data_IF_096472674267
#
_entry.id   IF_096472674267
#
_cell.length_a   1.000
_cell.length_b   1.000
_cell.length_c   1.000
_cell.angle_alpha   90.00
_cell.angle_beta   90.00
_cell.angle_gamma   90.00
#
_symmetry.space_group_name_H-M   'P 1'
#
loop_
_entity.id
_entity.type
_entity.pdbx_description
1 polymer ?
#
# COMPACT_ATOMS: atom_id res chain seq x y z
N UNK A 1 10.90 -3.33 -11.86
CA UNK A 1 10.44 -2.48 -11.32
C UNK A 1 11.66 -1.94 -10.56
N UNK A 2 12.00 -2.78 -9.53
CA UNK A 2 12.94 -2.09 -8.17
C UNK A 2 14.45 -1.76 -8.81
N UNK A 3 14.51 -2.53 -9.82
CA UNK A 3 15.66 -2.20 -10.66
C UNK A 3 15.89 -1.01 -11.08
N UNK A 4 14.73 -0.33 -11.99
CA UNK A 4 14.52 0.48 -12.82
C UNK A 4 14.70 1.64 -11.87
N UNK A 5 13.88 1.57 -10.34
CA UNK A 5 13.75 2.49 -9.21
C UNK A 5 15.13 3.03 -9.15
N UNK A 6 15.91 1.86 -8.37
CA UNK A 6 16.97 2.08 -8.27
C UNK A 6 18.52 2.65 -9.19
N UNK A 7 18.07 2.50 -10.95
CA UNK A 7 18.53 2.90 -11.66
C UNK A 7 18.55 4.67 -11.94
N UNK A 8 17.42 5.52 -10.96
CA UNK A 8 17.27 6.64 -10.63
C UNK A 8 17.44 6.78 -9.71
N UNK A 9 18.04 6.50 -8.81
CA UNK A 9 18.57 6.79 -7.38
C UNK A 9 17.27 6.15 -5.83
N UNK A 10 16.33 5.75 -6.42
CA UNK A 10 15.39 5.41 -5.66
C UNK A 10 15.96 4.09 -4.92
N UNK A 11 15.97 4.18 -3.69
CA UNK A 11 16.49 2.44 -2.96
C UNK A 11 14.93 2.09 -2.66
N UNK A 12 15.21 0.82 -2.48
CA UNK A 12 14.29 -0.50 -2.29
C UNK A 12 13.51 0.38 -0.48
N UNK A 13 14.25 0.77 0.33
CA UNK A 13 13.65 1.20 2.04
C UNK A 13 13.17 2.47 1.05
N UNK A 14 13.02 3.29 0.64
CA UNK A 14 12.34 4.62 0.09
C UNK A 14 10.78 4.31 -0.23
N UNK A 15 10.97 2.89 -0.71
CA UNK A 15 9.28 2.71 -1.37
C UNK A 15 8.49 2.47 -0.55
N UNK A 16 7.41 3.45 -0.76
CA UNK A 16 5.91 2.55 -0.10
C UNK A 16 5.22 2.51 -1.04
N UNK A 17 4.49 0.76 -1.44
CA UNK A 17 4.08 0.69 -1.91
C UNK A 17 2.70 0.66 -1.92
N UNK A 18 1.82 1.46 -2.22
CA UNK A 18 0.47 1.86 -2.11
C UNK A 18 -0.71 1.61 -3.11
N UNK A 19 -1.70 0.70 -2.71
CA UNK A 19 -2.60 -0.33 -3.63
C UNK A 19 -3.89 -0.45 -2.62
N UNK A 20 -4.87 -0.69 -3.58
CA UNK A 20 -6.28 -1.50 -2.90
C UNK A 20 -6.00 -2.87 -2.69
N UNK A 21 -5.93 -3.50 -3.61
CA UNK A 21 -5.75 -5.44 -3.76
C UNK A 21 -4.55 -5.61 -2.85
N UNK A 22 -5.24 -6.74 -2.23
CA UNK A 22 -4.81 -7.30 -1.11
C UNK A 22 -3.79 -8.69 -2.22
N UNK A 23 -4.57 -9.24 -2.98
CA UNK A 23 -3.85 -10.59 -4.03
C UNK A 23 -3.24 -9.92 -4.84
N UNK A 24 -3.31 -8.18 -5.53
CA UNK A 24 -3.04 -8.34 -6.89
C UNK A 24 -1.50 -7.63 -6.37
N UNK A 25 -1.78 -6.44 -5.44
CA UNK A 25 -0.16 -5.67 -4.93
C UNK A 25 0.52 -6.04 -3.59
N UNK A 26 -0.73 -6.36 -2.71
CA UNK A 26 -0.59 -6.48 -1.39
C UNK A 26 0.97 -7.86 -1.08
N UNK A 27 -0.14 -8.55 -1.62
CA UNK A 27 0.72 -9.91 -1.71
C UNK A 27 2.13 -10.20 -2.58
N UNK A 28 2.31 -9.89 -3.47
CA UNK A 28 3.46 -9.63 -4.20
C UNK A 28 4.00 -9.06 -3.70
N UNK A 29 3.97 -7.31 -2.96
CA UNK A 29 4.62 -6.42 -2.32
C UNK A 29 5.61 -6.85 -1.02
N UNK A 30 4.54 -7.71 0.25
CA UNK A 30 5.43 -8.60 0.82
C UNK A 30 6.20 -9.57 0.64
N UNK A 31 5.94 -10.30 -0.53
CA UNK A 31 6.98 -11.45 -1.12
C UNK A 31 8.47 -10.99 -1.67
N UNK A 32 8.02 -9.26 -1.98
CA UNK A 32 9.85 -8.52 -2.10
C UNK A 32 10.48 -7.44 -0.79
N UNK A 33 9.75 -7.67 -0.12
CA UNK A 33 9.91 -6.91 1.25
C UNK A 33 9.77 -5.29 0.88
N UNK A 34 8.61 -5.03 0.74
CA UNK A 34 8.35 -3.45 0.20
C UNK A 34 7.91 -2.99 1.62
N UNK A 35 7.70 -1.85 2.11
CA UNK A 35 6.37 -0.88 2.46
C UNK A 35 5.11 -1.17 2.20
N UNK A 36 4.38 -1.32 3.12
CA UNK A 36 2.81 -1.64 2.22
C UNK A 36 2.13 -0.43 2.79
N UNK A 37 1.46 0.27 1.81
CA UNK A 37 0.21 1.55 2.64
C UNK A 37 -1.56 0.77 1.78
N UNK A 38 -2.06 0.36 2.45
CA UNK A 38 -3.33 -0.57 2.01
C UNK A 38 -4.47 0.94 2.20
N UNK A 39 -5.06 1.34 1.09
CA UNK A 39 -6.29 2.20 0.83
C UNK A 39 -7.24 1.61 0.99
N UNK A 40 -7.76 0.84 1.95
CA UNK A 40 -9.15 0.52 1.98
C UNK A 40 -10.22 1.25 1.57
N UNK A 41 -10.46 1.32 0.44
CA UNK A 41 -11.40 1.96 -0.25
C UNK A 41 -13.10 1.34 0.01
N UNK A 42 -13.20 0.43 0.47
CA UNK A 42 -14.65 -0.52 0.63
C UNK A 42 -14.76 -0.81 2.11
N UNK A 43 -13.86 0.29 3.36
CA UNK A 43 -13.87 -0.03 4.35
C UNK A 43 -15.14 -0.04 5.03
N UNK A 44 -16.28 0.40 4.22
CA UNK A 44 -18.12 0.27 5.41
C UNK A 44 -18.80 -0.76 4.62
N UNK A 45 -18.35 -1.70 3.13
CA UNK A 45 -18.39 -2.69 2.19
C UNK A 45 -18.36 -4.14 2.86
N UNK A 46 -19.47 -4.94 2.91
CA UNK A 46 -18.58 -6.31 3.31
C UNK A 46 -18.05 -7.10 1.74
N UNK A 47 -17.06 -7.78 2.05
CA UNK A 47 -16.24 -8.65 0.81
C UNK A 47 -15.39 -7.80 0.29
N UNK A 48 -14.74 -8.32 -1.09
CA UNK A 48 -13.81 -8.09 -1.09
C UNK A 48 -14.20 -7.47 -3.28
N UNK A 49 -15.15 -6.93 -2.83
CA UNK A 49 -15.78 -6.29 -4.23
C UNK A 49 -15.00 -6.67 -5.63
N UNK A 50 -14.31 -6.32 -6.63
CA UNK A 50 -13.38 -6.76 -7.56
C UNK A 50 -12.52 -7.36 -7.86
N UNK A 51 -11.75 -7.36 -6.23
CA UNK A 51 -10.56 -7.83 -5.75
C UNK A 51 -10.67 -9.52 -5.54
N UNK A 52 -9.90 -10.50 -5.95
CA UNK A 52 -9.73 -11.67 -5.19
C UNK A 52 -9.73 -11.76 -3.47
N UNK A 53 -10.60 -12.36 -2.92
CA UNK A 53 -9.81 -13.04 -1.59
C UNK A 53 -8.15 -13.65 -1.89
N UNK A 54 -7.65 -13.18 -0.83
CA UNK A 54 -5.91 -13.31 -0.87
C UNK A 54 -5.33 -14.42 -0.62
N UNK A 55 -6.52 -15.21 0.39
CA UNK A 55 -6.57 -16.19 1.47
C UNK A 55 -5.89 -15.81 2.59
N UNK A 56 -4.37 -16.04 2.67
CA UNK A 56 -3.74 -15.67 3.72
C UNK A 56 -3.60 -13.99 3.67
N UNK A 57 -3.87 -13.27 4.81
CA UNK A 57 -4.12 -11.56 4.46
C UNK A 57 -2.62 -11.01 4.71
N UNK A 58 -2.64 -10.62 3.58
CA UNK A 58 -0.68 -9.81 3.19
C UNK A 58 -0.56 -8.48 4.57
N UNK A 59 0.28 -8.61 5.69
CA UNK A 59 0.82 -7.72 6.12
C UNK A 59 0.65 -5.68 5.39
N UNK A 60 0.32 -5.31 6.15
CA UNK A 60 0.48 -3.55 5.45
C UNK A 60 0.81 -2.48 6.57
N UNK A 61 1.80 -1.98 6.77
CA UNK A 61 2.24 -0.98 7.18
C UNK A 61 1.50 0.22 7.98
N UNK A 62 0.74 0.56 6.94
CA UNK A 62 -0.37 1.43 7.05
C UNK A 62 -1.68 1.52 6.63
N UNK A 63 -2.69 1.98 6.83
CA UNK A 63 -3.62 2.39 6.37
C UNK A 63 -4.74 3.23 6.32
N UNK A 64 -5.25 3.60 5.21
CA UNK A 64 -6.42 4.50 4.90
C UNK A 64 -6.85 4.61 4.51
N UNK A 65 -8.81 4.84 4.94
CA UNK A 65 -9.42 4.94 3.99
C UNK A 65 -9.18 5.26 2.32
N UNK A 66 -8.93 6.06 2.44
CA UNK A 66 -8.93 6.74 0.68
C UNK A 66 -7.55 7.27 0.96
N UNK A 67 -7.08 8.14 -0.41
CA UNK A 67 -5.86 8.85 -1.04
C UNK A 67 -5.73 10.12 -0.26
N UNK A 68 -6.72 10.53 -0.11
CA UNK A 68 -7.05 11.44 0.87
C UNK A 68 -6.70 11.87 2.51
N UNK A 69 -7.11 10.55 2.71
CA UNK A 69 -7.09 10.61 4.51
C UNK A 69 -5.12 10.25 4.77
N UNK A 70 -4.57 9.61 3.22
CA UNK A 70 -3.01 9.51 3.42
C UNK A 70 -2.44 11.23 3.17
N UNK A 71 -2.68 11.34 2.04
CA UNK A 71 -2.51 13.41 1.92
C UNK A 71 -2.40 13.91 3.13
N UNK A 72 -3.82 13.90 3.98
CA UNK A 72 -4.01 14.31 5.05
C UNK A 72 -3.10 14.03 6.32
N UNK A 73 -3.27 12.65 6.38
CA UNK A 73 -2.07 12.15 7.50
C UNK A 73 -0.56 12.54 7.60
N UNK A 74 -0.08 12.75 5.85
CA UNK A 74 1.33 13.07 5.73
C UNK A 74 1.25 14.71 6.20
N UNK A 75 0.40 16.03 5.37
CA UNK A 75 0.27 17.32 6.18
C UNK A 75 0.46 17.57 7.33
N UNK A 76 -0.45 16.47 8.20
CA UNK A 76 0.04 16.50 9.40
C UNK A 76 1.24 16.70 10.48
N UNK A 77 1.91 15.40 9.67
CA UNK A 77 2.94 14.87 10.13
C UNK A 77 4.22 16.29 10.09
N UNK A 78 4.07 16.58 8.86
CA UNK A 78 4.63 17.90 8.22
C UNK A 78 4.79 18.93 9.28
N UNK A 79 3.69 18.97 9.72
CA UNK A 79 3.09 20.05 10.59
C UNK A 79 3.22 20.18 12.25
N UNK A 80 3.92 18.77 12.35
CA UNK A 80 4.93 18.30 13.61
C UNK A 80 5.95 18.75 13.98
#
# INVERSE_FOLDING_TARGET
MLEMLARQGIQKHEILHTAESMFHDHAPANKYGLSNCWIYRRHDKSGFGATMNPGEMPKYDFQFNSMMDMAKAHQAELAS
#
